data_IF_027267078297
#
_entry.id   IF_027267078297
#
_cell.length_a   1.000
_cell.length_b   1.000
_cell.length_c   1.000
_cell.angle_alpha   90.00
_cell.angle_beta   90.00
_cell.angle_gamma   90.00
#
_symmetry.space_group_name_H-M   'P 1'
#
loop_
_entity.id
_entity.type
_entity.pdbx_description
1 polymer ?
#
# COMPACT_ATOMS: atom_id res chain seq x y z
N UNK A 1 8.64 -11.95 -6.43
CA UNK A 1 7.51 -13.33 -6.22
C UNK A 1 6.82 -12.69 -4.98
N UNK A 2 5.58 -12.83 -5.50
CA UNK A 2 4.66 -12.14 -4.46
C UNK A 2 4.62 -13.61 -3.84
N UNK A 3 4.47 -12.85 -2.25
CA UNK A 3 4.52 -13.76 -1.29
C UNK A 3 2.73 -14.35 -0.90
N UNK A 4 2.36 -15.09 -1.23
CA UNK A 4 1.30 -15.67 -0.48
C UNK A 4 0.95 -15.48 0.70
N UNK A 5 0.08 -14.79 1.40
CA UNK A 5 -0.29 -14.47 2.34
C UNK A 5 -1.49 -14.93 3.18
N UNK A 6 -0.97 -15.46 4.27
CA UNK A 6 -1.86 -17.33 4.60
C UNK A 6 -3.11 -16.15 5.05
N UNK A 7 -4.59 -16.02 4.15
CA UNK A 7 -6.13 -15.21 4.68
C UNK A 7 -6.55 -14.88 3.95
N UNK A 8 -7.94 -14.74 3.91
CA UNK A 8 -8.57 -14.64 2.90
C UNK A 8 -8.78 -13.11 2.28
N UNK A 9 -8.12 -12.50 3.05
CA UNK A 9 -8.01 -10.56 2.80
C UNK A 9 -6.67 -10.22 2.15
N UNK A 10 -5.94 -10.45 2.91
CA UNK A 10 -4.50 -10.03 1.99
C UNK A 10 -4.13 -11.42 1.19
N UNK A 11 -4.35 -11.47 0.19
CA UNK A 11 -4.22 -12.74 -1.25
C UNK A 11 -2.88 -12.34 -1.78
N UNK A 12 -2.11 -11.27 -1.86
CA UNK A 12 -0.69 -11.30 -2.37
C UNK A 12 -0.17 -10.02 -1.85
N UNK A 13 1.45 -9.67 -1.74
CA UNK A 13 2.42 -9.55 -0.97
C UNK A 13 3.46 -9.09 -2.02
N UNK A 14 3.88 -8.18 -2.80
CA UNK A 14 5.15 -7.53 -3.56
C UNK A 14 5.48 -6.13 -2.66
N UNK A 15 7.33 -6.67 -2.64
CA UNK A 15 7.40 -5.29 -2.84
C UNK A 15 8.67 -5.05 -3.70
N UNK A 16 8.82 -3.50 -4.17
CA UNK A 16 10.05 -2.92 -5.38
C UNK A 16 10.62 -2.09 -4.68
N UNK A 17 12.29 -2.09 -4.78
CA UNK A 17 13.46 -1.11 -4.61
C UNK A 17 14.29 -1.42 -5.81
N UNK A 18 14.06 -0.91 -6.67
CA UNK A 18 15.31 -1.32 -7.76
C UNK A 18 16.68 -0.32 -7.15
N UNK A 19 16.50 0.87 -6.49
CA UNK A 19 17.46 1.86 -5.91
C UNK A 19 18.26 0.59 -4.92
N UNK A 20 18.00 -0.31 -3.77
CA UNK A 20 18.21 -0.87 -3.04
C UNK A 20 18.65 -0.28 -1.31
N UNK A 21 18.29 0.74 -1.60
CA UNK A 21 18.24 1.76 -0.79
C UNK A 21 17.46 1.41 0.58
N UNK A 22 17.44 1.29 1.81
CA UNK A 22 16.59 1.10 3.07
C UNK A 22 16.86 2.18 3.86
N UNK A 23 16.13 2.31 4.98
CA UNK A 23 15.97 3.04 5.73
C UNK A 23 16.64 2.30 6.98
N UNK A 24 17.04 2.13 8.24
CA UNK A 24 16.87 2.06 9.44
C UNK A 24 15.09 1.15 10.06
N UNK A 25 14.56 1.90 9.36
CA UNK A 25 13.16 1.94 9.88
C UNK A 25 12.63 1.00 9.19
N UNK A 26 13.29 0.52 7.38
CA UNK A 26 12.62 -0.61 6.47
C UNK A 26 13.07 -1.44 6.86
N UNK A 27 11.35 -2.16 6.61
CA UNK A 27 11.35 -3.99 6.48
C UNK A 27 11.81 -4.25 5.27
N UNK A 28 12.60 -5.04 4.81
CA UNK A 28 13.17 -5.56 3.53
C UNK A 28 12.04 -6.67 2.98
N UNK A 29 11.34 -6.36 2.77
CA UNK A 29 9.50 -7.07 2.64
C UNK A 29 8.52 -6.32 2.21
N UNK A 30 7.39 -7.18 2.14
CA UNK A 30 5.71 -5.82 1.81
C UNK A 30 5.47 -5.58 2.94
N UNK A 31 6.01 -5.44 4.33
CA UNK A 31 5.88 -5.00 5.88
C UNK A 31 5.91 -3.33 5.87
N UNK A 32 4.72 -2.65 5.69
CA UNK A 32 4.49 -1.20 6.21
C UNK A 32 5.32 -1.13 7.31
N UNK A 33 6.19 -0.07 6.92
CA UNK A 33 6.73 0.90 8.11
C UNK A 33 6.50 2.05 8.68
N UNK A 34 5.53 2.55 7.53
CA UNK A 34 5.43 4.15 7.95
C UNK A 34 4.15 3.99 8.44
N UNK A 35 3.19 3.38 8.09
CA UNK A 35 1.73 3.34 7.90
C UNK A 35 0.64 3.92 6.92
N UNK A 36 1.29 4.52 5.93
CA UNK A 36 0.28 4.88 5.04
C UNK A 36 -0.36 4.20 3.89
N UNK A 37 0.51 3.01 3.82
CA UNK A 37 -0.25 2.10 3.11
C UNK A 37 -1.72 1.20 3.61
N UNK A 38 -0.99 1.18 4.60
CA UNK A 38 -1.85 0.47 6.02
C UNK A 38 -3.10 1.49 6.32
N UNK A 39 -3.23 2.57 6.01
CA UNK A 39 -4.17 3.39 6.47
C UNK A 39 -5.20 3.59 5.12
N UNK A 40 -4.27 3.74 3.84
CA UNK A 40 -4.93 3.94 2.33
C UNK A 40 -5.79 2.66 2.52
N UNK A 41 -5.21 1.36 2.49
CA UNK A 41 -5.77 -0.12 2.43
C UNK A 41 -6.87 -0.28 3.40
N UNK A 42 -6.98 0.54 4.12
CA UNK A 42 -7.96 -0.12 5.59
C UNK A 42 -9.28 0.37 5.21
N UNK A 43 -9.00 2.30 4.71
CA UNK A 43 -10.14 3.24 4.16
C UNK A 43 -10.66 2.34 2.93
N UNK A 44 -9.69 1.94 2.20
CA UNK A 44 -10.55 1.14 0.54
C UNK A 44 -11.46 -0.24 1.38
N UNK A 45 -10.80 -1.25 1.74
CA UNK A 45 -11.12 -1.96 2.19
C UNK A 45 -11.25 -2.93 3.19
N UNK A 46 -10.69 -2.10 4.58
CA UNK A 46 -10.64 -2.38 5.67
C UNK A 46 -11.79 -3.78 6.13
N UNK A 47 -11.60 -4.10 7.03
CA UNK A 47 -13.09 -5.27 7.84
C UNK A 47 -13.42 -4.71 8.72
N UNK A 48 -14.06 -4.90 8.76
CA UNK A 48 -15.25 -3.78 10.05
C UNK A 48 -14.73 -4.23 11.60
N UNK A 49 -14.54 -3.15 12.29
CA UNK A 49 -13.08 -3.57 13.76
C UNK A 49 -14.11 -2.57 14.15
N UNK A 50 -15.12 -2.82 15.23
CA UNK A 50 -15.81 -2.34 16.40
C UNK A 50 -15.16 -1.61 17.56
N UNK A 51 -15.48 -0.44 18.16
CA UNK A 51 -14.79 0.30 19.04
C UNK A 51 -13.01 0.74 18.47
N UNK A 52 -12.91 0.85 17.53
CA UNK A 52 -11.88 1.43 16.45
C UNK A 52 -11.89 2.97 17.51
N UNK A 53 -10.78 3.83 17.34
CA UNK A 53 -10.88 5.00 18.45
C UNK A 53 -9.34 5.53 18.02
N UNK A 54 -9.08 6.85 17.60
CA UNK A 54 -7.88 7.17 18.01
C UNK A 54 -8.07 8.20 19.00
N UNK A 55 -7.54 7.75 20.36
CA UNK A 55 -7.39 8.19 21.61
C UNK A 55 -8.76 8.48 22.20
N UNK A 56 -9.73 7.94 22.23
CA UNK A 56 -11.29 8.04 21.99
C UNK A 56 -11.69 8.89 20.85
N UNK A 57 -11.35 9.72 19.91
CA UNK A 57 -11.56 10.37 18.82
C UNK A 57 -12.37 9.32 17.44
N UNK A 58 -13.36 9.64 17.22
CA UNK A 58 -14.51 9.17 16.74
C UNK A 58 -14.54 7.68 16.69
N UNK A 59 -14.90 7.47 18.26
CA UNK A 59 -14.85 6.22 18.42
C UNK A 59 -16.11 5.45 17.51
N UNK A 60 -16.32 4.48 17.50
CA UNK A 60 -17.29 4.06 16.10
C UNK A 60 -16.92 2.56 15.61
N UNK A 61 -17.63 2.09 14.23
CA UNK A 61 -17.10 0.92 14.06
C UNK A 61 -16.28 1.42 12.42
N UNK A 62 -14.54 0.78 12.67
CA UNK A 62 -14.22 1.34 11.59
C UNK A 62 -14.08 0.21 10.19
N UNK A 63 -14.09 0.66 8.82
CA UNK A 63 -14.44 -0.33 8.00
C UNK A 63 -13.88 0.61 6.39
N UNK A 64 -13.55 -0.30 5.17
CA UNK A 64 -13.55 0.58 3.92
C UNK A 64 -14.78 0.13 3.31
N UNK A 65 -14.57 0.70 2.05
CA UNK A 65 -15.83 1.01 1.20
C UNK A 65 -15.76 -0.25 0.69
N UNK A 66 -15.52 -1.03 0.29
CA UNK A 66 -15.72 -2.68 0.27
C UNK A 66 -15.15 -3.42 1.34
N UNK A 67 -15.60 -4.18 2.40
CA UNK A 67 -15.11 -4.43 3.44
C UNK A 67 -14.90 -6.00 3.11
N UNK A 68 -15.64 -6.31 1.98
CA UNK A 68 -15.15 -7.81 1.34
C UNK A 68 -14.88 -8.49 0.46
N UNK A 69 -14.33 -7.01 -0.09
CA UNK A 69 -12.97 -7.12 -1.30
C UNK A 69 -11.56 -7.66 -0.81
N UNK A 70 -10.95 -8.53 -1.41
CA UNK A 70 -9.14 -8.78 -1.13
C UNK A 70 -8.27 -7.75 -1.54
N UNK A 71 -7.62 -7.70 -1.14
CA UNK A 71 -6.05 -6.85 -1.28
C UNK A 71 -5.11 -7.36 -1.84
N UNK A 72 -4.82 -7.18 -2.85
CA UNK A 72 -2.87 -7.31 -3.24
C UNK A 72 -2.54 -6.56 -2.80
N UNK A 73 -1.17 -6.28 -2.07
CA UNK A 73 -0.28 -5.33 -1.70
C UNK A 73 0.93 -4.85 -2.96
N UNK A 74 1.37 -3.68 -3.15
CA UNK A 74 2.77 -3.61 -3.61
C UNK A 74 3.48 -2.48 -3.30
N UNK A 75 3.90 -3.04 -2.80
CA UNK A 75 5.34 -1.96 -1.64
C UNK A 75 6.48 -1.25 -2.65
N UNK A 76 6.24 0.09 -3.54
CA UNK A 76 6.88 0.59 -4.22
C UNK A 76 7.52 1.87 -3.02
N UNK A 77 7.36 2.65 -1.85
CA UNK A 77 7.74 3.73 -1.20
C UNK A 77 8.14 3.21 -0.30
N UNK A 78 9.23 3.66 -0.33
CA UNK A 78 10.44 3.79 0.99
C UNK A 78 10.74 4.98 2.04
N UNK A 79 11.01 5.17 3.04
CA UNK A 79 10.78 6.06 4.31
C UNK A 79 11.66 7.33 3.04
N UNK A 80 12.29 7.60 2.19
CA UNK A 80 12.87 8.66 1.45
C UNK A 80 12.16 8.62 0.31
N UNK A 81 11.48 7.69 -0.61
CA UNK A 81 11.71 7.92 -2.43
C UNK A 81 10.96 6.30 -2.26
N UNK A 82 10.11 7.08 -3.84
CA UNK A 82 9.11 5.86 -3.96
C UNK A 82 9.73 6.05 -5.54
N UNK A 83 10.39 5.36 -6.24
CA UNK A 83 11.47 5.18 -7.23
C UNK A 83 9.98 5.21 -8.52
N UNK A 84 9.72 6.06 -9.93
CA UNK A 84 9.04 6.27 -10.91
C UNK A 84 9.32 4.37 -11.10
N UNK A 85 10.67 4.42 -11.26
CA UNK A 85 10.90 2.24 -12.07
C UNK A 85 9.91 1.46 -10.86
N UNK A 86 10.50 1.45 -9.41
CA UNK A 86 9.34 0.89 -8.86
C UNK A 86 7.69 1.06 -8.95
N UNK A 87 7.14 1.80 -9.38
CA UNK A 87 5.98 2.28 -9.40
C UNK A 87 5.43 1.51 -10.25
N UNK A 88 6.71 1.33 -12.03
CA UNK A 88 6.01 0.77 -12.89
C UNK A 88 5.95 -0.44 -12.98
N UNK A 89 6.93 -1.14 -12.34
CA UNK A 89 7.79 -2.65 -12.12
C UNK A 89 6.08 -3.06 -11.55
N UNK A 90 5.68 -2.52 -10.13
CA UNK A 90 4.34 -2.69 -9.52
C UNK A 90 2.77 -2.79 -10.94
N UNK A 91 2.82 -1.89 -11.25
CA UNK A 91 1.44 -1.34 -12.12
C UNK A 91 1.59 -2.49 -13.08
N UNK A 92 2.98 -3.41 -13.53
CA UNK A 92 2.90 -4.26 -14.85
C UNK A 92 2.64 -5.74 -13.74
N UNK A 93 2.75 -5.73 -12.53
CA UNK A 93 3.11 -7.04 -11.81
C UNK A 93 1.57 -6.87 -11.41
N UNK A 94 1.29 -5.85 -10.70
CA UNK A 94 -0.53 -5.69 -10.52
C UNK A 94 -1.65 -6.20 -11.58
N UNK A 95 -1.22 -5.65 -12.65
CA UNK A 95 -1.88 -5.84 -14.61
C UNK A 95 -2.10 -7.43 -14.37
N UNK A 96 -0.61 -7.68 -14.56
CA UNK A 96 -0.70 -9.39 -14.92
C UNK A 96 -0.83 -10.11 -13.93
N UNK A 97 -1.22 -9.70 -12.46
CA UNK A 97 -1.67 -10.66 -10.87
C UNK A 97 -3.16 -10.85 -11.44
N UNK A 98 -4.06 -9.42 -12.37
CA UNK A 98 -5.26 -9.54 -12.97
C UNK A 98 -6.37 -8.36 -11.66
N UNK A 99 -5.50 -7.63 -11.34
CA UNK A 99 -6.32 -7.29 -10.11
C UNK A 99 -7.12 -6.11 -10.68
N UNK A 100 -8.54 -6.08 -10.25
CA UNK A 100 -9.66 -5.13 -10.53
C UNK A 100 -9.53 -3.74 -10.54
N UNK A 101 -8.94 -3.10 -9.69
CA UNK A 101 -9.04 -1.72 -9.27
C UNK A 101 -7.56 -1.50 -8.87
N UNK A 102 -6.84 -0.67 -8.91
CA UNK A 102 -5.63 0.03 -8.85
C UNK A 102 -6.12 1.59 -7.63
N UNK A 103 -5.75 1.16 -6.55
CA UNK A 103 -5.39 2.11 -5.91
C UNK A 103 -4.34 3.04 -5.16
N UNK A 104 -3.84 4.07 -5.94
CA UNK A 104 -2.64 4.61 -5.72
C UNK A 104 -2.41 5.63 -4.98
N UNK A 105 -2.19 6.17 -3.82
CA UNK A 105 -2.33 7.34 -2.97
C UNK A 105 -0.79 8.09 -3.12
N UNK A 106 -0.26 8.18 -4.73
CA UNK A 106 0.87 8.82 -4.63
C UNK A 106 0.91 10.12 -6.00
N UNK A 107 1.95 10.79 -5.80
CA UNK A 107 1.75 11.76 -6.62
C UNK A 107 3.22 12.68 -6.53
N UNK A 108 3.79 12.78 -7.46
CA UNK A 108 4.97 14.17 -7.47
C UNK A 108 4.50 15.37 -7.96
N UNK A 109 5.39 16.49 -7.63
CA UNK A 109 5.00 17.83 -8.54
C UNK A 109 5.72 18.05 -9.84
N UNK A 110 4.84 18.43 -10.92
CA UNK A 110 5.83 18.79 -11.72
C UNK A 110 6.81 20.29 -12.05
N UNK A 111 8.19 19.73 -11.96
CA UNK A 111 8.67 21.25 -11.66
C UNK A 111 8.39 21.77 -12.89
N UNK A 112 7.56 23.10 -13.54
CA UNK A 112 7.69 23.52 -14.58
C UNK A 112 9.01 23.99 -14.61
N UNK A 113 9.80 23.75 -15.74
CA UNK A 113 11.04 24.17 -16.03
C UNK A 113 10.73 25.45 -17.07
N UNK A 114 11.15 26.60 -16.11
CA UNK A 114 10.86 28.25 -16.78
C UNK A 114 11.93 28.24 -17.58
N UNK A 115 11.70 27.43 -18.56
CA UNK A 115 12.59 28.26 -19.60
C UNK A 115 12.72 30.20 -19.87
#
# INVERSE_FOLDING_TARGET
MATAMKGSKLIGARYYNSEGQYDVSDFRSPRDSIGHGTHTASIAAGREVPGASYMGLAEGIARGGVPSSRIAIYKVCWYRVCSLADILAAFDDAIADGVDIISVSLGSRIKKAVL
#
